data_IF_588225487570
#
_entry.id   IF_588225487570
#
_cell.length_a   1.000
_cell.length_b   1.000
_cell.length_c   1.000
_cell.angle_alpha   90.00
_cell.angle_beta   90.00
_cell.angle_gamma   90.00
#
_symmetry.space_group_name_H-M   'P 1'
#
loop_
_entity.id
_entity.type
_entity.pdbx_description
1 polymer ?
#
# COMPACT_ATOMS: atom_id res chain seq x y z
N UNK A 1 1.52 -29.63 10.09
CA UNK A 1 1.36 -28.19 10.28
C UNK A 1 0.81 -27.85 9.72
N UNK A 2 -0.34 -27.61 10.48
CA UNK A 2 -1.50 -27.26 10.57
C UNK A 2 -1.82 -25.50 10.31
N UNK A 3 -1.78 -25.03 9.17
CA UNK A 3 -2.04 -23.75 9.03
C UNK A 3 -3.90 -23.02 9.12
N UNK A 4 -4.05 -22.78 10.61
CA UNK A 4 -4.91 -22.51 11.31
C UNK A 4 -5.21 -20.80 10.39
N UNK A 5 -6.22 -21.36 9.46
CA UNK A 5 -6.91 -20.04 8.77
C UNK A 5 -7.51 -19.00 9.80
N UNK A 6 -6.91 -17.86 10.47
CA UNK A 6 -7.97 -17.09 11.17
C UNK A 6 -8.35 -16.33 10.42
N UNK A 7 -10.03 -16.33 9.43
CA UNK A 7 -10.88 -15.80 9.70
C UNK A 7 -11.94 -15.67 10.48
N UNK A 8 -11.82 -14.57 11.41
CA UNK A 8 -12.87 -14.09 11.75
C UNK A 8 -13.90 -13.84 11.17
N UNK A 9 -15.13 -14.12 11.59
CA UNK A 9 -16.67 -13.81 10.64
C UNK A 9 -16.77 -12.15 10.82
N UNK A 10 -17.10 -11.59 10.16
CA UNK A 10 -16.75 -10.06 9.32
C UNK A 10 -17.87 -9.10 10.34
N UNK A 11 -17.69 -9.15 11.67
CA UNK A 11 -18.76 -8.05 12.56
C UNK A 11 -18.60 -6.83 12.54
N UNK A 12 -16.61 -6.97 12.60
CA UNK A 12 -16.43 -6.15 13.28
C UNK A 12 -14.81 -5.75 12.23
N UNK A 13 -14.92 -5.21 11.21
CA UNK A 13 -13.91 -4.93 10.72
C UNK A 13 -12.85 -6.13 10.57
N UNK A 14 -12.09 -6.24 9.45
CA UNK A 14 -10.79 -6.90 9.14
C UNK A 14 -9.18 -6.90 10.33
N UNK A 15 -9.66 -6.33 11.04
CA UNK A 15 -8.59 -5.99 12.00
C UNK A 15 -7.42 -7.09 11.89
N UNK A 16 -6.08 -7.31 11.81
CA UNK A 16 -5.14 -8.27 12.16
C UNK A 16 -4.87 -8.44 12.87
N UNK A 17 -4.50 -9.35 13.79
CA UNK A 17 -4.05 -9.77 15.07
C UNK A 17 -2.13 -9.25 14.76
N UNK A 18 -1.70 -9.32 16.29
CA UNK A 18 -0.01 -9.44 15.89
C UNK A 18 0.35 -10.03 16.01
N UNK A 19 1.01 -10.40 14.96
CA UNK A 19 1.94 -10.95 14.30
C UNK A 19 3.73 -11.28 14.66
N UNK A 20 3.95 -11.95 15.89
CA UNK A 20 5.30 -11.85 16.44
C UNK A 20 6.66 -12.21 15.33
N UNK A 21 6.01 -12.76 14.12
CA UNK A 21 7.13 -12.95 13.05
C UNK A 21 6.97 -11.91 12.20
N UNK A 22 6.01 -11.02 12.22
CA UNK A 22 6.01 -9.56 11.65
C UNK A 22 6.94 -8.38 12.22
N UNK A 23 6.46 -8.45 13.74
CA UNK A 23 7.24 -7.66 14.81
C UNK A 23 8.66 -7.90 15.33
N UNK A 24 8.69 -9.12 15.58
CA UNK A 24 9.77 -9.24 15.95
C UNK A 24 11.09 -9.64 15.39
N UNK A 25 11.21 -9.69 14.40
CA UNK A 25 11.84 -10.83 13.31
C UNK A 25 12.51 -9.51 12.14
N UNK A 26 13.83 -8.94 12.40
CA UNK A 26 14.72 -8.22 12.51
C UNK A 26 14.51 -8.03 10.85
N UNK A 27 14.94 -9.14 9.85
CA UNK A 27 15.02 -9.47 8.80
C UNK A 27 13.57 -8.66 8.27
N UNK A 28 12.17 -8.69 8.91
CA UNK A 28 11.11 -7.90 8.09
C UNK A 28 11.13 -6.36 7.70
N UNK A 29 11.84 -5.71 9.06
CA UNK A 29 12.20 -4.36 9.08
C UNK A 29 13.61 -3.97 8.07
N UNK A 30 14.31 -5.03 8.08
CA UNK A 30 15.22 -4.89 6.96
C UNK A 30 15.09 -4.79 5.58
N UNK A 31 14.03 -5.82 5.12
CA UNK A 31 13.60 -6.15 3.95
C UNK A 31 12.69 -4.88 3.08
N UNK A 32 12.12 -4.23 4.37
CA UNK A 32 11.21 -3.17 3.92
C UNK A 32 12.29 -1.80 3.76
N UNK A 33 12.60 -1.85 4.31
CA UNK A 33 13.81 -0.89 3.71
C UNK A 33 14.57 -1.08 2.70
N UNK A 34 15.00 -1.94 2.49
CA UNK A 34 15.84 -2.29 1.15
C UNK A 34 14.28 -2.35 0.17
N UNK A 35 13.12 -2.68 0.09
CA UNK A 35 12.47 -2.53 -0.79
C UNK A 35 11.86 -0.65 -0.95
N UNK A 36 12.07 -0.03 0.10
CA UNK A 36 11.87 1.57 -0.26
C UNK A 36 12.33 1.95 -0.75
N UNK A 37 13.89 1.43 -0.69
CA UNK A 37 15.20 2.40 -1.97
C UNK A 37 14.75 1.53 -2.98
N UNK A 38 14.36 0.40 -3.68
CA UNK A 38 13.43 0.34 -5.16
C UNK A 38 12.50 0.98 -5.35
N UNK A 39 11.72 1.16 -4.45
CA UNK A 39 10.38 1.47 -4.99
C UNK A 39 10.04 2.57 -5.25
N UNK A 40 10.90 3.70 -4.22
CA UNK A 40 10.98 5.22 -4.27
C UNK A 40 11.24 5.52 -6.34
N UNK A 41 10.50 5.95 -6.82
CA UNK A 41 11.36 6.62 -8.04
C UNK A 41 11.40 7.87 -7.69
N UNK A 42 12.73 8.05 -8.37
CA UNK A 42 12.76 9.36 -8.16
C UNK A 42 12.00 10.77 -8.23
N UNK A 43 12.05 11.91 -7.85
CA UNK A 43 10.60 12.29 -7.96
C UNK A 43 10.34 13.62 -9.16
N UNK A 44 12.13 13.90 -9.60
CA UNK A 44 12.41 14.67 -10.84
C UNK A 44 12.87 13.70 -11.87
N UNK A 45 13.12 12.35 -12.19
CA UNK A 45 12.97 11.27 -13.40
C UNK A 45 12.29 10.94 -13.84
N UNK A 46 11.11 10.81 -12.63
CA UNK A 46 10.13 9.96 -13.44
C UNK A 46 8.99 10.38 -14.20
N UNK A 47 8.71 11.12 -14.28
CA UNK A 47 7.80 12.48 -15.21
C UNK A 47 8.37 12.56 -16.58
N UNK A 48 9.78 12.53 -16.28
CA UNK A 48 10.73 13.10 -17.26
C UNK A 48 11.21 11.93 -18.71
N UNK A 49 11.34 10.43 -17.68
CA UNK A 49 11.60 9.76 -18.34
C UNK A 49 10.86 8.27 -18.58
N UNK A 50 9.62 8.07 -17.51
CA UNK A 50 8.55 6.74 -17.39
C UNK A 50 7.43 7.76 -17.39
N UNK A 51 6.62 8.48 -16.90
CA UNK A 51 5.19 8.50 -17.63
C UNK A 51 5.30 10.42 -18.03
N UNK A 52 5.61 10.47 -19.22
CA UNK A 52 6.19 11.43 -19.72
C UNK A 52 5.30 12.43 -20.35
N UNK A 53 3.51 11.68 -20.43
CA UNK A 53 2.29 11.93 -21.18
C UNK A 53 2.04 12.93 -19.82
N UNK A 54 2.08 12.41 -18.64
CA UNK A 54 1.69 13.01 -17.30
C UNK A 54 2.20 14.18 -16.41
N UNK A 55 1.74 15.15 -16.15
CA UNK A 55 2.16 16.30 -15.24
C UNK A 55 2.07 15.12 -13.46
N UNK A 56 2.56 16.31 -12.70
CA UNK A 56 2.53 15.89 -10.98
C UNK A 56 1.07 16.51 -10.69
N UNK A 57 0.88 17.25 -11.49
CA UNK A 57 -0.66 17.73 -11.18
C UNK A 57 -1.97 16.71 -11.58
N UNK A 58 -1.50 16.23 -12.73
CA UNK A 58 -2.75 15.47 -13.36
C UNK A 58 -2.80 14.18 -12.58
N UNK A 59 -1.47 13.73 -12.06
CA UNK A 59 -1.55 12.50 -11.17
C UNK A 59 -2.11 12.80 -9.64
N UNK A 60 -1.82 14.12 -9.10
CA UNK A 60 -2.38 14.56 -7.60
C UNK A 60 -4.17 14.49 -8.01
N UNK A 61 -4.89 15.14 -8.64
CA UNK A 61 -6.05 14.85 -9.38
C UNK A 61 -6.67 13.42 -8.90
N UNK A 62 -5.82 12.50 -9.58
CA UNK A 62 -6.31 10.91 -9.46
C UNK A 62 -6.24 10.41 -8.15
N UNK A 63 -5.26 11.25 -7.50
CA UNK A 63 -5.11 10.74 -5.96
C UNK A 63 -6.06 11.19 -5.18
N UNK A 64 -6.04 12.40 -5.18
CA UNK A 64 -7.11 13.39 -4.22
C UNK A 64 -8.53 12.46 -4.75
N UNK A 65 -8.91 12.17 -6.04
CA UNK A 65 -10.42 11.39 -5.98
C UNK A 65 -10.08 10.10 -5.60
N UNK A 66 -9.66 8.82 -5.97
CA UNK A 66 -9.07 7.86 -5.31
C UNK A 66 -9.48 7.93 -3.59
N UNK A 67 -8.68 8.84 -2.80
CA UNK A 67 -8.72 8.99 -1.89
C UNK A 67 -9.79 9.59 -0.64
N UNK A 68 -10.72 10.38 -1.66
CA UNK A 68 -12.45 10.84 -1.74
C UNK A 68 -13.40 9.72 -1.47
N UNK A 69 -12.86 8.66 -2.60
CA UNK A 69 -13.72 7.44 -2.37
C UNK A 69 -13.54 6.81 -1.40
N UNK A 70 -12.43 6.51 -0.83
CA UNK A 70 -11.83 5.12 -0.19
C UNK A 70 -11.70 5.74 1.20
N UNK A 71 -11.74 6.95 1.60
CA UNK A 71 -11.86 7.20 3.10
C UNK A 71 -13.48 7.16 3.47
N UNK A 72 -14.85 7.41 2.99
CA UNK A 72 -15.73 6.64 3.36
C UNK A 72 -16.19 5.47 3.07
N UNK A 73 -15.55 4.54 1.87
CA UNK A 73 -15.66 3.09 2.03
C UNK A 73 -15.07 2.48 2.88
N UNK A 74 -15.20 2.20 4.28
CA UNK A 74 -14.69 1.22 4.78
C UNK A 74 -15.06 -0.13 4.86
N UNK A 75 -15.17 -0.26 3.21
CA UNK A 75 -15.69 -1.91 2.77
C UNK A 75 -14.19 -2.84 2.52
N UNK A 76 -13.76 -3.82 3.31
CA UNK A 76 -13.39 -4.78 3.20
C UNK A 76 -11.94 -4.82 2.08
N UNK A 77 -11.36 -3.94 1.65
CA UNK A 77 -10.25 -3.83 0.77
C UNK A 77 -9.43 -3.01 1.32
N UNK A 78 -8.79 -3.23 2.18
CA UNK A 78 -8.06 -2.36 3.40
C UNK A 78 -6.47 -1.85 2.53
N UNK A 79 -6.47 -2.96 1.68
CA UNK A 79 -4.99 -2.79 0.71
C UNK A 79 -4.84 -2.43 -0.27
N UNK A 80 -5.99 -1.68 -1.04
CA UNK A 80 -5.78 -1.49 -2.67
C UNK A 80 -5.02 -0.07 -2.64
N UNK A 81 -5.17 0.80 -1.76
CA UNK A 81 -4.65 2.28 -2.52
C UNK A 81 -2.80 2.43 -2.33
N UNK A 82 -2.04 1.69 -1.24
CA UNK A 82 -0.61 1.76 -1.91
C UNK A 82 -0.33 1.07 -3.20
N UNK A 83 -0.92 0.26 -3.55
CA UNK A 83 -0.77 -0.40 -4.83
C UNK A 83 -1.12 0.01 -6.38
N UNK A 84 -2.33 0.83 -6.14
CA UNK A 84 -3.11 1.69 -7.11
C UNK A 84 -2.08 2.89 -7.72
N UNK A 85 -1.32 3.80 -6.43
CA UNK A 85 -0.70 4.75 -6.90
C UNK A 85 0.81 4.69 -7.11
N UNK A 86 1.26 3.25 -6.87
CA UNK A 86 2.99 3.18 -7.42
C UNK A 86 2.87 2.79 -8.64
N UNK A 87 1.34 2.80 -9.89
CA UNK A 87 1.69 3.15 -10.91
C UNK A 87 2.39 4.20 -11.73
#
# INVERSE_FOLDING_TARGET
MDLLCCEPQAANGCRAYEDPNLLNDERVFQNLLKAEERISPSPSSYFDCVQTELTPNMRKIVAEWMLEFVIPARTGECLALPKALHV
#
